data_IF_188272247571
#
_entry.id   IF_188272247571
#
_cell.length_a   1.000
_cell.length_b   1.000
_cell.length_c   1.000
_cell.angle_alpha   90.00
_cell.angle_beta   90.00
_cell.angle_gamma   90.00
#
_symmetry.space_group_name_H-M   'P 1'
#
loop_
_entity.id
_entity.type
_entity.pdbx_description
1 polymer ?
#
# COMPACT_ATOMS: atom_id res chain seq x y z
N UNK A 1 5.58 1.46 -16.52
CA UNK A 1 6.59 2.23 -15.88
C UNK A 1 6.61 2.80 -14.56
N UNK A 2 7.16 3.03 -13.56
CA UNK A 2 7.17 3.70 -12.41
C UNK A 2 7.48 5.51 -12.50
N UNK A 3 6.58 5.88 -12.44
CA UNK A 3 6.69 7.60 -12.60
C UNK A 3 6.34 8.34 -10.97
N UNK A 4 6.33 9.60 -11.13
CA UNK A 4 5.95 10.04 -9.72
C UNK A 4 4.63 10.68 -10.06
N UNK A 5 3.87 10.90 -9.46
CA UNK A 5 2.51 10.73 -8.90
C UNK A 5 2.37 12.16 -9.49
N UNK A 6 1.18 12.44 -10.63
CA UNK A 6 0.47 13.76 -11.06
C UNK A 6 -0.47 13.62 -10.68
N UNK A 7 -1.09 14.92 -10.10
CA UNK A 7 -2.57 15.31 -9.28
C UNK A 7 -3.67 15.00 -10.33
N UNK A 8 -3.06 15.03 -11.74
CA UNK A 8 -4.11 15.02 -12.59
C UNK A 8 -4.93 13.33 -12.66
N UNK A 9 -4.16 12.73 -12.09
CA UNK A 9 -4.62 11.23 -11.87
C UNK A 9 -5.26 10.70 -10.76
N UNK A 10 -5.36 12.03 -9.76
CA UNK A 10 -6.10 11.47 -8.85
C UNK A 10 -7.20 10.92 -8.52
N UNK A 11 -7.87 10.75 -9.65
CA UNK A 11 -9.39 10.07 -9.92
C UNK A 11 -8.97 9.01 -9.77
N UNK A 12 -8.17 8.55 -11.21
CA UNK A 12 -7.54 6.79 -10.92
C UNK A 12 -6.69 6.13 -9.48
N UNK A 13 -5.87 6.63 -9.36
CA UNK A 13 -5.67 6.71 -8.08
C UNK A 13 -6.35 6.52 -6.43
N UNK A 14 -7.99 6.91 -6.41
CA UNK A 14 -8.84 6.85 -5.85
C UNK A 14 -9.72 6.10 -5.78
N UNK A 15 -10.02 5.65 -7.04
CA UNK A 15 -10.75 4.55 -7.80
C UNK A 15 -9.79 3.13 -7.25
N UNK A 16 -8.74 3.20 -7.93
CA UNK A 16 -8.03 2.03 -7.30
C UNK A 16 -7.73 1.51 -5.96
N UNK A 17 -7.78 3.11 -5.26
CA UNK A 17 -7.49 3.03 -3.65
C UNK A 17 -8.82 2.09 -3.08
N UNK A 18 -10.21 2.49 -3.29
CA UNK A 18 -11.77 2.21 -2.76
C UNK A 18 -11.77 0.72 -3.22
N UNK A 19 -11.62 0.41 -4.37
CA UNK A 19 -12.12 -0.75 -4.75
C UNK A 19 -11.39 -2.09 -4.69
N UNK A 20 -9.95 -1.89 -4.37
CA UNK A 20 -8.82 -2.63 -3.90
C UNK A 20 -9.04 -2.94 -2.70
N UNK A 21 -9.13 -2.08 -1.65
CA UNK A 21 -9.62 -2.52 -0.26
C UNK A 21 -11.17 -3.21 0.05
N UNK A 22 -12.11 -2.83 -0.55
CA UNK A 22 -13.10 -3.26 -0.87
C UNK A 22 -13.16 -4.92 -1.09
N UNK A 23 -12.06 -5.04 -2.17
CA UNK A 23 -12.13 -6.31 -2.66
C UNK A 23 -11.20 -7.44 -1.76
N UNK A 24 -10.12 -6.66 -1.01
CA UNK A 24 -8.75 -7.12 -0.27
C UNK A 24 -9.09 -7.56 0.91
N UNK A 25 -10.26 -6.92 1.38
CA UNK A 25 -10.79 -7.11 3.16
C UNK A 25 -12.02 -7.19 3.23
N UNK A 26 -12.88 -8.09 2.96
CA UNK A 26 -14.34 -8.73 2.55
C UNK A 26 -14.43 -8.44 4.35
N UNK A 27 -13.51 -8.56 5.62
CA UNK A 27 -13.99 -8.66 6.67
C UNK A 27 -14.11 -7.02 7.76
N UNK A 28 -13.65 -6.23 6.49
CA UNK A 28 -14.42 -4.54 7.21
C UNK A 28 -15.38 -4.18 5.63
N UNK A 29 -16.47 -3.82 6.89
CA UNK A 29 -17.51 -2.67 5.75
C UNK A 29 -17.19 -2.10 4.93
N UNK A 30 -17.81 -2.25 3.39
CA UNK A 30 -17.43 -1.51 2.40
C UNK A 30 -17.23 0.12 2.23
N UNK A 31 -18.62 0.23 3.70
CA UNK A 31 -19.13 1.83 4.67
C UNK A 31 -18.09 1.86 4.90
N UNK A 32 -16.81 1.75 5.67
CA UNK A 32 -16.01 1.79 6.07
C UNK A 32 -14.84 2.76 5.13
N UNK A 33 -14.61 2.42 3.97
CA UNK A 33 -13.77 2.70 2.82
C UNK A 33 -14.52 3.95 2.41
N UNK A 34 -15.42 3.75 2.13
CA UNK A 34 -16.72 5.18 1.32
C UNK A 34 -16.54 6.03 2.26
N UNK A 35 -16.73 5.67 3.28
CA UNK A 35 -16.90 6.95 4.61
C UNK A 35 -15.51 7.65 4.38
N UNK A 36 -14.69 6.97 4.11
CA UNK A 36 -13.11 7.68 4.59
C UNK A 36 -12.92 8.25 3.13
N UNK A 37 -13.77 7.95 1.89
CA UNK A 37 -12.44 8.55 1.01
C UNK A 37 -12.31 9.99 0.56
N UNK A 38 -13.28 10.83 0.97
CA UNK A 38 -12.73 12.36 1.46
C UNK A 38 -11.76 12.52 1.80
N UNK A 39 -11.78 11.84 2.80
CA UNK A 39 -10.53 12.19 3.78
C UNK A 39 -8.93 11.63 3.25
N UNK A 40 -8.64 10.70 2.50
CA UNK A 40 -8.18 10.00 2.38
C UNK A 40 -7.20 10.73 0.75
N UNK A 41 -8.80 11.06 0.22
CA UNK A 41 -8.35 11.69 -0.70
C UNK A 41 -7.77 13.47 -0.56
N UNK A 42 -7.76 13.84 0.25
CA UNK A 42 -7.09 14.90 0.96
C UNK A 42 -5.63 14.79 1.28
N UNK A 43 -5.90 13.71 1.78
CA UNK A 43 -4.27 13.19 2.85
C UNK A 43 -3.27 12.76 1.51
N UNK A 44 -3.85 12.71 0.23
CA UNK A 44 -2.34 11.81 -1.01
C UNK A 44 -1.83 13.16 -1.24
N UNK A 45 -2.40 14.35 -1.03
CA UNK A 45 -1.07 15.74 -1.39
C UNK A 45 0.10 16.13 -0.69
N UNK A 46 -0.40 15.31 0.91
CA UNK A 46 1.02 15.08 1.49
C UNK A 46 1.56 13.74 1.58
N UNK A 47 1.52 12.69 0.50
CA UNK A 47 2.19 11.29 0.07
C UNK A 47 3.33 11.79 -0.69
N UNK A 48 4.62 11.12 -0.10
CA UNK A 48 5.74 10.77 -1.73
C UNK A 48 4.42 9.80 -2.42
N UNK A 49 4.20 9.91 -3.63
CA UNK A 49 3.67 8.80 -4.20
C UNK A 49 4.16 8.26 -5.61
N UNK A 50 4.18 7.17 -5.93
CA UNK A 50 4.79 6.37 -7.22
C UNK A 50 3.76 5.67 -7.68
N UNK A 51 3.17 5.74 -8.92
CA UNK A 51 2.52 4.98 -9.96
C UNK A 51 2.73 4.28 -10.86
N UNK A 52 2.51 3.21 -10.77
CA UNK A 52 2.69 2.08 -12.54
C UNK A 52 1.73 2.58 -13.40
N UNK A 53 2.12 3.27 -14.40
CA UNK A 53 1.59 3.68 -15.35
C UNK A 53 1.92 2.89 -16.85
N UNK A 54 1.03 2.19 -17.29
CA UNK A 54 1.31 2.15 -19.40
C UNK A 54 0.12 2.44 -19.66
N UNK A 55 -0.43 3.47 -20.18
CA UNK A 55 -1.74 4.35 -20.47
C UNK A 55 -2.74 5.10 -19.55
N UNK A 56 -2.91 4.18 -18.64
CA UNK A 56 -3.38 4.03 -17.78
C UNK A 56 -2.56 3.95 -16.04
N UNK A 57 -3.19 4.59 -15.11
CA UNK A 57 -2.86 4.49 -13.80
C UNK A 57 -3.14 2.48 -13.35
N UNK A 58 -1.93 1.68 -13.25
CA UNK A 58 -2.74 0.54 -12.78
C UNK A 58 -2.19 0.03 -11.62
N UNK A 59 -1.57 0.79 -10.68
CA UNK A 59 -1.20 0.40 -9.38
C UNK A 59 -0.07 1.88 -8.35
N UNK A 60 -0.44 2.12 -7.34
CA UNK A 60 0.18 3.21 -7.03
C UNK A 60 0.67 2.67 -5.47
N UNK A 61 1.98 3.44 -4.51
CA UNK A 61 2.40 3.24 -3.49
C UNK A 61 2.43 4.56 -2.83
N UNK A 62 2.30 4.73 -1.46
CA UNK A 62 1.89 5.89 -0.97
C UNK A 62 2.90 6.08 -0.28
N UNK A 63 4.10 7.28 0.32
CA UNK A 63 5.00 7.17 1.60
C UNK A 63 4.60 8.03 2.51
N UNK A 64 4.58 7.85 3.60
CA UNK A 64 4.22 9.37 4.63
C UNK A 64 5.96 9.23 5.52
N UNK A 65 5.48 10.26 6.34
CA UNK A 65 6.61 10.16 7.18
C UNK A 65 8.05 9.80 7.04
N UNK A 66 8.24 9.71 5.77
CA UNK A 66 9.94 9.72 5.24
C UNK A 66 9.69 7.92 5.34
N UNK A 67 9.18 6.84 5.65
CA UNK A 67 9.03 5.76 5.92
C UNK A 67 8.10 4.78 5.72
N UNK A 68 7.04 5.24 6.22
CA UNK A 68 5.71 4.98 6.61
C UNK A 68 4.91 4.27 5.16
N UNK A 69 4.48 3.39 4.70
CA UNK A 69 4.02 3.20 3.57
C UNK A 69 2.33 3.12 4.05
N UNK A 70 1.53 4.20 3.69
CA UNK A 70 0.21 4.35 3.85
C UNK A 70 -0.61 3.44 3.06
N UNK A 71 0.19 3.28 1.86
CA UNK A 71 -0.89 1.71 1.12
C UNK A 71 0.34 1.44 0.07
N UNK A 72 -0.09 0.41 -0.70
CA UNK A 72 0.28 -0.38 -1.77
C UNK A 72 -0.95 -0.72 -2.50
N UNK A 73 -1.17 -0.85 -3.45
CA UNK A 73 -2.72 -0.74 -4.72
C UNK A 73 -2.13 -1.12 -5.68
N UNK A 74 -2.48 -2.53 -6.71
CA UNK A 74 -2.07 -2.09 -7.58
C UNK A 74 -3.91 -2.89 -7.84
N UNK A 75 -4.39 -2.05 -9.00
CA UNK A 75 -5.85 -2.78 -9.61
C UNK A 75 -6.03 -4.28 -9.66
N UNK A 76 -7.21 -4.60 -9.85
CA UNK A 76 -7.61 -6.10 -9.61
C UNK A 76 -7.18 -6.72 -11.33
N UNK A 77 -7.44 -6.24 -12.27
CA UNK A 77 -7.29 -6.69 -13.45
C UNK A 77 -5.48 -6.82 -13.73
N UNK A 78 -4.75 -6.06 -12.87
CA UNK A 78 -3.27 -6.14 -13.54
C UNK A 78 -2.50 -6.74 -12.22
N UNK A 79 -3.22 -7.38 -11.16
CA UNK A 79 -2.78 -8.12 -10.11
C UNK A 79 -1.72 -8.97 -10.33
N UNK A 80 -0.92 -9.56 -10.00
CA UNK A 80 0.03 -10.89 -10.52
C UNK A 80 0.75 -11.11 -11.35
N UNK A 81 0.80 -9.78 -11.49
CA UNK A 81 2.12 -9.18 -12.93
C UNK A 81 3.44 -8.82 -12.54
N UNK A 82 3.89 -8.74 -11.01
CA UNK A 82 4.73 -8.10 -10.69
C UNK A 82 4.61 -6.62 -10.30
N UNK A 83 3.61 -5.97 -10.33
CA UNK A 83 3.44 -4.53 -10.36
C UNK A 83 3.82 -3.68 -8.48
N UNK A 84 3.52 -5.15 -8.03
CA UNK A 84 3.67 -4.24 -6.41
C UNK A 84 4.77 -4.78 -5.72
N UNK A 85 5.60 -5.82 -6.77
CA UNK A 85 6.97 -5.80 -6.05
C UNK A 85 8.25 -4.62 -6.88
N UNK A 86 7.51 -3.90 -7.76
CA UNK A 86 8.34 -2.86 -8.85
C UNK A 86 8.37 -2.22 -7.95
N UNK A 87 7.01 -1.67 -7.58
CA UNK A 87 6.83 -0.61 -6.57
C UNK A 87 7.50 -0.50 -5.32
N UNK A 88 7.93 -1.27 -4.75
CA UNK A 88 8.25 -1.99 -3.69
C UNK A 88 9.69 -1.39 -3.48
N UNK A 89 10.10 -2.08 -5.08
CA UNK A 89 11.79 -2.10 -5.18
C UNK A 89 12.42 -0.52 -5.56
N UNK A 90 11.29 0.03 -6.15
CA UNK A 90 12.24 1.31 -6.52
C UNK A 90 11.57 2.15 -5.02
N UNK A 91 10.59 2.12 -3.95
CA UNK A 91 11.01 2.54 -3.32
C UNK A 91 12.22 1.78 -1.89
N UNK A 92 12.28 0.60 -2.08
CA UNK A 92 13.65 0.51 -1.78
C UNK A 92 15.38 1.41 -1.80
N UNK A 93 14.82 1.78 -2.85
CA UNK A 93 16.03 2.26 -3.34
C UNK A 93 16.12 3.98 -3.19
N UNK A 94 14.90 4.44 -2.36
CA UNK A 94 14.56 5.67 -1.99
C UNK A 94 14.78 5.94 -0.92
N UNK A 95 14.85 4.70 0.10
CA UNK A 95 14.38 4.79 1.14
C UNK A 95 15.06 3.86 1.90
N UNK A 96 16.34 3.92 2.91
CA UNK A 96 16.82 3.02 4.07
C UNK A 96 16.13 2.29 5.19
N UNK A 97 14.42 2.69 5.43
CA UNK A 97 13.43 1.22 5.55
C UNK A 97 12.17 2.15 5.71
N UNK A 98 11.87 0.69 5.55
CA UNK A 98 9.84 1.21 5.35
C UNK A 98 9.45 0.56 6.81
N UNK A 99 7.83 0.94 6.55
CA UNK A 99 6.89 0.26 7.87
C UNK A 99 6.04 0.37 7.58
N UNK A 100 4.95 -0.51 7.58
CA UNK A 100 3.43 -0.43 7.44
C UNK A 100 2.35 -1.76 8.55
N UNK A 101 1.46 -1.26 8.12
CA UNK A 101 0.64 -2.04 9.43
C UNK A 101 0.13 -2.83 7.77
N UNK A 102 -0.62 -4.18 7.97
CA UNK A 102 -1.45 -4.92 7.21
C UNK A 102 -2.38 -5.83 8.44
N UNK A 103 -3.94 -5.73 8.26
CA UNK A 103 -4.55 -6.29 8.22
C UNK A 103 -4.19 -8.14 8.46
N UNK A 104 -4.56 -8.78 9.39
CA UNK A 104 -3.73 -10.37 9.80
C UNK A 104 -4.80 -11.27 9.07
N UNK A 105 -6.01 -10.62 8.74
CA UNK A 105 -6.52 -11.51 7.71
C UNK A 105 -6.46 -11.60 6.21
N UNK A 106 -5.31 -10.51 6.18
CA UNK A 106 -5.38 -9.84 4.42
C UNK A 106 -4.38 -10.81 4.20
N UNK A 107 -4.17 -12.93 4.26
CA UNK A 107 -2.80 -13.11 4.00
C UNK A 107 -2.01 -13.02 2.74
N UNK A 108 -2.48 -12.93 1.79
CA UNK A 108 -1.87 -12.28 0.55
C UNK A 108 -0.79 -11.77 0.47
N UNK A 109 -1.57 -10.15 1.26
CA UNK A 109 -0.63 -8.98 1.65
C UNK A 109 0.76 -9.39 2.54
N UNK A 110 0.13 -10.28 3.57
CA UNK A 110 1.01 -10.46 4.60
C UNK A 110 2.25 -11.15 3.85
N UNK A 111 1.66 -12.17 3.35
CA UNK A 111 2.78 -12.97 2.28
C UNK A 111 3.98 -12.14 1.30
N UNK A 112 3.50 -11.37 0.79
CA UNK A 112 3.44 -10.50 -0.33
C UNK A 112 4.39 -9.86 0.46
N UNK A 113 4.28 -9.39 1.57
CA UNK A 113 5.76 -8.47 2.40
C UNK A 113 6.18 -9.42 3.07
N UNK A 114 6.32 -10.38 3.57
CA UNK A 114 7.41 -11.29 3.89
C UNK A 114 8.51 -11.95 2.91
N UNK A 115 7.89 -12.09 1.35
CA UNK A 115 8.51 -12.28 0.52
C UNK A 115 9.43 -10.73 0.14
N UNK A 116 9.01 -9.71 0.70
CA UNK A 116 9.55 -8.58 0.06
C UNK A 116 11.17 -8.29 1.02
N UNK A 117 10.75 -8.94 2.03
CA UNK A 117 12.17 -9.12 3.47
C UNK A 117 11.61 -8.09 4.29
N UNK A 118 10.18 -7.47 4.55
CA UNK A 118 9.99 -7.07 5.60
C UNK A 118 9.28 -8.41 6.59
N UNK A 119 9.73 -7.89 8.06
CA UNK A 119 9.38 -8.81 9.26
C UNK A 119 8.47 -8.18 10.29
N UNK A 120 7.37 -9.16 11.17
CA UNK A 120 6.36 -8.65 11.35
C UNK A 120 7.19 -7.89 13.08
N UNK A 121 7.13 -7.29 13.29
CA UNK A 121 7.22 -6.83 14.78
C UNK A 121 6.64 -6.49 16.01
N UNK A 122 5.63 -6.29 15.51
CA UNK A 122 4.32 -6.20 16.45
C UNK A 122 2.63 -6.78 15.62
N UNK A 123 1.64 -7.19 16.66
CA UNK A 123 0.53 -7.77 16.50
C UNK A 123 -0.14 -6.72 16.96
N UNK A 124 -1.30 -5.58 16.59
CA UNK A 124 -2.19 -5.34 17.13
C UNK A 124 -3.44 -4.86 16.93
N UNK A 125 -4.73 -4.01 17.55
CA UNK A 125 -5.49 -4.04 17.23
C UNK A 125 -5.87 -2.67 16.35
N UNK A 126 -6.31 -2.84 15.19
CA UNK A 126 -7.14 -1.44 14.66
C UNK A 126 -8.57 -1.25 15.46
N UNK A 127 -8.71 0.30 15.92
CA UNK A 127 -9.33 0.45 16.82
C UNK A 127 -10.55 0.74 15.92
N UNK A 128 -10.64 0.97 14.38
CA UNK A 128 -11.60 1.84 13.90
C UNK A 128 -12.68 0.76 13.14
N UNK A 129 -11.51 -0.42 12.84
CA UNK A 129 -11.95 -1.66 11.87
C UNK A 129 -12.30 -2.45 13.14
N UNK A 130 -11.76 -2.93 14.33
CA UNK A 130 -11.47 -3.93 15.37
C UNK A 130 -10.84 -5.14 14.58
N UNK A 131 -10.39 -4.80 14.02
CA UNK A 131 -9.19 -5.97 13.48
C UNK A 131 -8.20 -6.22 13.67
N UNK A 132 -7.48 -7.16 13.36
CA UNK A 132 -5.68 -7.18 13.82
C UNK A 132 -4.98 -6.80 13.14
N UNK A 133 -4.22 -6.24 13.36
CA UNK A 133 -2.86 -5.91 12.14
C UNK A 133 -1.72 -6.39 12.89
N UNK A 134 -0.70 -6.40 11.83
CA UNK A 134 0.67 -6.93 11.94
C UNK A 134 1.49 -5.47 11.74
N UNK A 135 2.47 -5.00 12.77
CA UNK A 135 3.16 -4.14 12.29
C UNK A 135 4.67 -4.32 11.70
N UNK A 136 4.89 -3.87 10.16
CA UNK A 136 5.82 -5.17 9.44
C UNK A 136 7.05 -3.89 8.97
N UNK A 137 8.25 -4.44 9.20
CA UNK A 137 9.25 -3.05 9.22
C UNK A 137 10.55 -4.23 8.15
N UNK A 138 11.07 -3.18 7.36
CA UNK A 138 11.76 -3.88 6.02
C UNK A 138 13.30 -2.42 6.54
N UNK A 139 14.51 -2.93 6.36
CA UNK A 139 15.75 -2.36 6.58
C UNK A 139 16.82 -2.80 5.58
N UNK A 140 17.32 -1.95 4.80
CA UNK A 140 18.25 -2.05 3.98
C UNK A 140 19.26 -2.86 5.23
N UNK A 141 19.81 -3.62 4.10
CA UNK A 141 21.38 -4.35 4.49
C UNK A 141 21.02 -5.31 5.39
N UNK A 142 19.97 -5.47 6.26
CA UNK A 142 19.65 -6.70 7.52
C UNK A 142 19.46 -7.72 6.81
N UNK A 143 18.67 -7.49 5.50
CA UNK A 143 17.96 -9.06 4.93
C UNK A 143 19.51 -9.77 3.74
N UNK A 144 20.22 -8.65 3.68
CA UNK A 144 21.62 -9.07 2.34
C UNK A 144 22.47 -9.87 3.10
N UNK A 145 22.52 -10.81 3.10
CA UNK A 145 23.72 -11.66 3.71
C UNK A 145 24.05 -12.73 3.04
#
# INVERSE_FOLDING_TARGET
MIEPFDPSKLDQVMIIWLETNIDAHPFVPASFWKDNFEFVKGALSDADILVYEEGVVKGFIGIVEQSYIAGLFIAKQYQGQGLGHALIEACKQKYSSLALDVYVENKSAVKFYEKSGFEIKETKQNEDTQQQEYFMVWERGKNES
#
